data_IF_350627363982
#
_entry.id   IF_350627363982
#
_cell.length_a   1.000
_cell.length_b   1.000
_cell.length_c   1.000
_cell.angle_alpha   90.00
_cell.angle_beta   90.00
_cell.angle_gamma   90.00
#
_symmetry.space_group_name_H-M   'P 1'
#
loop_
_entity.id
_entity.type
_entity.pdbx_description
1 polymer ?
#
# COMPACT_ATOMS: atom_id res chain seq x y z
N UNK A 1 -7.49 -18.95 -15.14
CA UNK A 1 -6.30 -18.47 -14.71
C UNK A 1 -5.69 -18.36 -16.14
N UNK A 2 -5.65 -16.54 -16.67
CA UNK A 2 -5.17 -16.84 -18.09
C UNK A 2 -3.39 -16.83 -18.12
N UNK A 3 -2.92 -17.47 -18.18
CA UNK A 3 -1.40 -17.80 -18.42
C UNK A 3 -1.18 -16.10 -19.18
N UNK A 4 -0.72 -15.26 -19.04
CA UNK A 4 0.13 -14.47 -19.91
C UNK A 4 1.20 -14.41 -19.45
N UNK A 5 1.72 -15.30 -20.90
CA UNK A 5 3.31 -15.41 -21.28
C UNK A 5 3.92 -13.95 -20.97
N UNK A 6 4.88 -13.74 -19.95
CA UNK A 6 5.36 -12.48 -20.21
C UNK A 6 6.13 -12.04 -21.17
N UNK A 7 6.81 -12.38 -22.45
CA UNK A 7 6.74 -11.80 -23.71
C UNK A 7 5.88 -11.86 -24.66
N UNK A 8 4.51 -11.89 -24.53
CA UNK A 8 3.52 -11.23 -25.27
C UNK A 8 2.80 -9.96 -25.14
N UNK A 9 3.48 -9.33 -24.02
CA UNK A 9 2.75 -7.43 -23.46
C UNK A 9 2.98 -6.68 -24.91
N UNK A 10 2.23 -6.35 -25.22
CA UNK A 10 1.96 -5.07 -26.19
C UNK A 10 1.57 -3.92 -25.66
N UNK A 11 1.93 -3.06 -26.26
CA UNK A 11 1.50 -1.52 -26.27
C UNK A 11 -0.37 -1.82 -26.05
N UNK A 12 -1.10 -2.44 -26.76
CA UNK A 12 -2.21 -2.52 -26.66
C UNK A 12 -3.08 -3.00 -25.62
N UNK A 13 -2.36 -3.52 -25.00
CA UNK A 13 -2.58 -4.43 -23.34
C UNK A 13 -2.61 -3.33 -22.64
N UNK A 14 -1.93 -2.38 -22.29
CA UNK A 14 -1.69 -1.03 -21.33
C UNK A 14 -3.13 -0.13 -21.99
N UNK A 15 -3.68 -0.12 -22.80
CA UNK A 15 -5.18 0.80 -23.26
C UNK A 15 -6.13 0.01 -22.69
N UNK A 16 -6.04 -1.63 -22.52
CA UNK A 16 -7.51 -2.32 -22.18
C UNK A 16 -7.52 -2.45 -20.53
N UNK A 17 -6.35 -2.15 -20.31
CA UNK A 17 -5.94 -2.43 -18.97
C UNK A 17 -5.91 -0.63 -18.69
N UNK A 18 -6.51 -0.07 -17.50
CA UNK A 18 -7.22 0.82 -17.44
C UNK A 18 -5.32 1.89 -16.70
N UNK A 19 -4.70 1.60 -17.28
CA UNK A 19 -2.93 1.88 -16.94
C UNK A 19 -2.56 3.27 -18.29
N UNK A 20 -3.40 3.43 -19.38
CA UNK A 20 -3.03 4.23 -20.17
C UNK A 20 -3.19 5.69 -20.03
N UNK A 21 -3.86 5.79 -18.97
CA UNK A 21 -4.36 7.33 -18.41
C UNK A 21 -3.68 7.42 -16.88
N UNK A 22 -2.83 6.86 -16.39
CA UNK A 22 -2.52 7.05 -15.06
C UNK A 22 -0.79 7.10 -14.70
N UNK A 23 -0.62 8.09 -13.66
CA UNK A 23 0.80 8.44 -13.59
C UNK A 23 1.55 7.71 -12.95
N UNK A 24 2.58 7.23 -13.02
CA UNK A 24 3.65 6.51 -12.77
C UNK A 24 3.56 6.01 -11.28
N UNK A 25 3.88 7.11 -10.50
CA UNK A 25 3.28 6.93 -8.87
C UNK A 25 1.70 6.24 -8.58
N UNK A 26 1.18 6.92 -9.52
CA UNK A 26 -0.20 5.80 -9.35
C UNK A 26 -0.13 4.91 -9.97
N UNK A 27 0.67 4.06 -10.73
CA UNK A 27 1.03 2.80 -11.32
C UNK A 27 1.74 1.97 -10.00
N UNK A 28 2.45 2.68 -9.28
CA UNK A 28 3.29 2.01 -8.55
C UNK A 28 2.37 1.76 -7.12
N UNK A 29 1.59 2.56 -6.78
CA UNK A 29 0.54 2.43 -5.50
C UNK A 29 -0.52 1.44 -5.80
N UNK A 30 -1.00 1.40 -7.53
CA UNK A 30 -1.31 0.41 -7.66
C UNK A 30 -1.02 -1.20 -7.73
N UNK A 31 0.71 -1.70 -7.73
CA UNK A 31 1.17 -2.62 -8.23
C UNK A 31 1.51 -2.82 -6.91
N UNK A 32 1.82 -2.17 -6.10
CA UNK A 32 2.57 -2.55 -4.15
C UNK A 32 2.02 -3.38 -4.11
N UNK A 33 2.60 -3.72 -2.81
CA UNK A 33 1.69 -4.68 -1.82
C UNK A 33 0.98 -3.77 -0.65
N UNK A 34 -0.26 -4.61 -0.62
CA UNK A 34 -1.33 -3.50 -0.08
C UNK A 34 -1.08 -3.66 1.39
N UNK A 35 -1.16 -3.18 2.51
CA UNK A 35 -0.73 -2.56 3.88
C UNK A 35 -1.72 -3.72 4.50
N UNK A 36 -2.77 -3.66 4.15
CA UNK A 36 -3.25 -4.73 4.96
C UNK A 36 -3.41 -6.49 4.92
N UNK A 37 -2.05 -6.67 3.80
CA UNK A 37 -1.90 -8.08 3.28
C UNK A 37 -0.81 -8.10 3.91
N UNK A 38 0.29 -6.74 4.04
CA UNK A 38 1.55 -7.25 4.77
C UNK A 38 1.82 -7.42 6.32
N UNK A 39 1.19 -6.25 6.98
CA UNK A 39 1.15 -5.85 8.12
C UNK A 39 0.09 -7.00 8.69
N UNK A 40 0.12 -7.75 8.69
CA UNK A 40 -0.38 -9.42 9.82
C UNK A 40 -0.88 -9.07 11.06
N UNK A 41 0.21 -8.20 11.49
CA UNK A 41 0.42 -8.09 13.44
C UNK A 41 1.12 -6.88 13.47
N UNK A 42 1.12 -5.96 14.29
CA UNK A 42 1.42 -4.81 15.27
C UNK A 42 0.99 -4.67 16.64
N UNK A 43 2.04 -4.47 17.11
CA UNK A 43 2.17 -3.70 18.54
C UNK A 43 3.40 -2.94 18.87
N UNK A 44 2.42 -1.91 19.27
CA UNK A 44 3.77 -0.56 19.91
C UNK A 44 3.33 -0.16 21.31
N UNK A 45 4.60 0.03 22.27
CA UNK A 45 4.17 0.57 23.72
C UNK A 45 3.07 -0.09 24.36
N UNK A 46 3.11 -1.58 24.41
CA UNK A 46 2.25 -2.29 24.94
C UNK A 46 0.60 -2.54 24.14
N UNK A 47 0.55 -1.61 23.21
CA UNK A 47 -0.65 -1.27 22.24
C UNK A 47 -0.80 -2.30 21.27
N UNK A 48 -2.24 -2.69 21.10
CA UNK A 48 -2.06 -3.43 20.44
C UNK A 48 -2.42 -1.88 18.90
N UNK A 49 -1.83 -2.17 17.67
CA UNK A 49 -1.96 -1.06 16.53
C UNK A 49 -2.66 -2.10 14.93
N UNK A 50 -2.97 -1.24 13.89
CA UNK A 50 -3.27 -2.19 12.98
C UNK A 50 -2.73 -1.30 11.33
N UNK A 51 -2.66 -1.47 10.74
CA UNK A 51 -2.18 -1.01 9.35
C UNK A 51 -2.74 0.64 8.80
N UNK A 52 -4.09 1.15 9.23
CA UNK A 52 -4.17 2.61 9.50
C UNK A 52 -2.94 3.01 10.41
N UNK A 53 -2.04 2.74 11.05
CA UNK A 53 -1.63 3.42 11.82
C UNK A 53 -0.32 3.40 10.79
N UNK A 54 -0.10 3.21 9.68
CA UNK A 54 1.10 3.23 8.66
C UNK A 54 0.56 4.33 7.67
N UNK A 55 1.30 5.14 7.45
CA UNK A 55 1.49 6.29 6.31
C UNK A 55 1.70 5.44 5.24
N UNK A 56 1.66 5.97 3.80
CA UNK A 56 2.33 5.32 2.53
C UNK A 56 3.24 6.46 2.33
N UNK A 57 4.39 6.44 1.73
CA UNK A 57 5.61 6.42 1.20
C UNK A 57 6.12 6.42 0.14
N UNK A 58 6.11 7.35 -0.59
CA UNK A 58 6.71 6.72 -2.07
C UNK A 58 8.42 6.99 -1.89
N UNK A 59 9.10 6.09 -2.10
CA UNK A 59 10.88 6.36 -1.97
C UNK A 59 11.69 5.57 -3.66
N UNK A 60 12.92 5.84 -3.78
CA UNK A 60 13.70 5.12 -4.91
C UNK A 60 13.23 3.50 -4.63
N UNK A 61 12.89 2.99 -3.54
CA UNK A 61 12.98 1.78 -3.43
C UNK A 61 11.37 1.43 -4.34
N UNK A 62 10.40 2.32 -4.48
CA UNK A 62 8.86 1.79 -4.63
C UNK A 62 8.37 2.47 -3.30
N UNK A 63 6.84 1.58 -3.57
CA UNK A 63 5.96 2.07 -1.97
C UNK A 63 6.21 1.40 -0.89
N UNK A 64 6.62 2.66 0.32
CA UNK A 64 6.99 1.70 1.24
C UNK A 64 5.86 2.36 2.49
N UNK A 65 5.79 1.61 4.08
CA UNK A 65 4.96 2.16 4.97
C UNK A 65 5.55 2.59 6.10
N UNK A 66 5.57 3.72 6.68
CA UNK A 66 6.01 4.19 7.90
C UNK A 66 5.22 4.38 8.95
N UNK A 67 5.61 4.04 9.98
CA UNK A 67 4.52 4.01 11.33
C UNK A 67 4.43 5.50 11.57
N UNK A 68 3.14 5.87 12.01
CA UNK A 68 2.51 7.14 12.27
C UNK A 68 2.10 7.05 13.91
N UNK A 69 3.26 7.65 14.70
CA UNK A 69 2.48 7.51 16.06
C UNK A 69 1.56 8.80 16.37
N UNK A 70 1.35 9.94 15.93
CA UNK A 70 0.43 10.54 16.54
C UNK A 70 -1.24 10.10 15.87
N UNK A 71 -0.77 9.12 14.97
CA UNK A 71 -2.71 8.84 14.77
C UNK A 71 -2.62 7.57 15.81
N UNK A 72 -1.36 6.88 16.49
CA UNK A 72 -1.36 6.02 17.22
C UNK A 72 -2.15 6.76 18.60
N UNK A 73 -1.80 7.67 18.73
CA UNK A 73 -1.98 8.27 19.98
C UNK A 73 -2.85 8.64 20.00
N UNK A 74 -4.07 9.31 18.75
CA UNK A 74 -5.09 10.05 18.83
C UNK A 74 -6.52 8.38 19.08
N UNK A 75 -6.01 7.36 18.05
CA UNK A 75 -6.90 6.11 18.38
C UNK A 75 -6.35 5.40 19.89
N UNK A 76 -5.45 6.10 20.29
CA UNK A 76 -5.51 5.31 22.20
C UNK A 76 -6.20 6.35 22.72
N UNK A 77 -7.08 7.58 23.02
CA UNK A 77 -7.24 8.41 23.20
C UNK A 77 -8.38 8.38 23.57
N UNK A 78 -9.03 8.17 21.78
CA UNK A 78 -10.74 7.55 21.53
C UNK A 78 -10.58 6.43 22.43
N UNK A 79 -10.08 5.08 22.28
CA UNK A 79 -10.24 3.95 23.02
C UNK A 79 -10.15 3.70 25.04
N UNK A 80 -9.94 5.22 25.25
CA UNK A 80 -10.27 5.12 26.64
C UNK A 80 -11.27 5.92 27.38
N UNK A 81 -11.65 6.24 26.05
CA UNK A 81 -13.57 7.25 26.18
C UNK A 81 -14.80 6.30 26.31
#
# INVERSE_FOLDING_TARGET
MIDKDPNSFRSFDLFTSDIANITLDELYIRMAHQKQDLIIGCQWNDQRCSDDHFRTVLTDFGVCYSFDKQVQRYHQHLSDQ
#
